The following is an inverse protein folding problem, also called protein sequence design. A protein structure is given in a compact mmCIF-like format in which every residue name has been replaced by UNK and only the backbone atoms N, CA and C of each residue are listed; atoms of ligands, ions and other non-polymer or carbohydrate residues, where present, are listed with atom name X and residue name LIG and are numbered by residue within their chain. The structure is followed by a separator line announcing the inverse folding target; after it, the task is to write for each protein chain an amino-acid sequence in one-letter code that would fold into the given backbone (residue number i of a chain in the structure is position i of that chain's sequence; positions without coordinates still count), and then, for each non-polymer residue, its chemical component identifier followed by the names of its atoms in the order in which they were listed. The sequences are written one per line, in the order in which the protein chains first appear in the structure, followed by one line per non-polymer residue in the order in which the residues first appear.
data_IF_801166991456
#
_entry.id   IF_801166991456
#
_cell.length_a   1.000
_cell.length_b   1.000
_cell.length_c   1.000
_cell.angle_alpha   90.00
_cell.angle_beta   90.00
_cell.angle_gamma   90.00
#
_symmetry.space_group_name_H-M   'P 1'
#
loop_
_entity.id
_entity.type
_entity.pdbx_description
1 polymer ?
#
# COMPACT_ATOMS: atom_id res chain seq x y z
N UNK A 1 -16.84 14.51 7.04
CA UNK A 1 -16.03 13.67 5.85
C UNK A 1 -15.69 12.08 6.79
N UNK A 2 -16.29 11.19 6.35
CA UNK A 2 -16.01 9.61 6.93
C UNK A 2 -14.83 8.95 5.81
N UNK A 3 -13.90 9.24 6.95
CA UNK A 3 -12.33 8.39 5.86
C UNK A 3 -12.85 7.17 5.03
N UNK A 4 -13.08 7.28 4.15
CA UNK A 4 -13.47 5.83 3.14
C UNK A 4 -12.02 5.01 3.20
N UNK A 5 -12.05 3.53 4.25
CA UNK A 5 -11.01 3.25 4.26
C UNK A 5 -10.85 2.07 3.09
N UNK A 6 -10.31 2.25 2.25
CA UNK A 6 -10.14 0.83 1.31
C UNK A 6 -9.89 -0.46 1.08
N UNK A 7 -10.07 -1.21 0.98
CA UNK A 7 -9.74 -2.52 1.11
C UNK A 7 -8.44 -3.28 0.52
N UNK A 8 -8.05 -2.43 0.51
CA UNK A 8 -6.57 -2.67 0.52
C UNK A 8 -5.60 -2.93 1.69
N UNK A 9 -5.18 -3.76 2.15
CA UNK A 9 -4.56 -3.88 3.01
C UNK A 9 -3.27 -3.23 2.61
N UNK A 10 -2.68 -2.32 3.81
CA UNK A 10 -1.75 -1.77 4.06
C UNK A 10 -0.49 -2.03 3.32
N UNK A 11 0.32 -1.15 2.73
CA UNK A 11 1.34 -1.40 1.98
C UNK A 11 2.85 -1.71 2.83
N UNK A 12 3.18 -3.25 2.62
CA UNK A 12 4.05 -3.36 3.47
C UNK A 12 5.27 -2.64 2.97
N UNK A 13 6.12 -2.15 4.17
CA UNK A 13 7.13 -1.42 4.35
C UNK A 13 8.11 -1.86 5.08
N UNK A 14 9.21 -2.74 5.55
CA UNK A 14 10.03 -3.01 6.56
C UNK A 14 11.26 -2.36 7.00
N UNK A 15 10.73 -1.54 7.96
CA UNK A 15 11.59 -0.54 8.50
C UNK A 15 13.25 -1.31 8.82
N UNK A 16 13.87 -1.56 7.84
CA UNK A 16 15.03 -1.49 7.87
C UNK A 16 16.29 -0.11 8.50
N UNK A 17 15.93 -0.58 10.19
CA UNK A 17 16.86 0.27 10.83
C UNK A 17 18.12 1.07 10.52
N UNK A 18 18.57 0.84 9.73
CA UNK A 18 20.20 0.62 9.16
C UNK A 18 20.36 1.41 8.07
N UNK A 19 19.53 1.89 6.82
CA UNK A 19 19.53 2.37 5.46
C UNK A 19 19.76 4.06 5.77
N UNK A 20 20.28 4.19 6.61
CA UNK A 20 20.70 6.12 6.91
C UNK A 20 21.86 6.17 5.85
N UNK A 21 21.84 6.62 4.79
CA UNK A 21 22.91 7.31 4.22
C UNK A 21 22.32 8.23 2.55
N UNK A 22 21.98 9.46 2.65
CA UNK A 22 21.17 10.27 1.83
C UNK A 22 22.24 10.20 0.54
N UNK A 23 21.36 10.82 -0.74
CA UNK A 23 22.06 11.61 -1.58
C UNK A 23 21.28 12.54 -2.06
N UNK A 24 21.40 13.63 -2.37
CA UNK A 24 21.19 15.00 -2.63
C UNK A 24 20.92 14.97 -4.13
N UNK A 25 19.99 15.77 -4.48
CA UNK A 25 20.19 16.97 -5.52
C UNK A 25 18.63 17.87 -5.87
N UNK A 26 18.68 18.65 -5.46
CA UNK A 26 18.81 20.32 -6.23
C UNK A 26 17.80 20.56 -6.77
N UNK A 27 17.15 21.96 -6.03
CA UNK A 27 16.36 23.23 -6.52
C UNK A 27 15.63 23.25 -7.32
N UNK A 28 14.73 23.53 -7.31
CA UNK A 28 13.68 24.29 -8.15
C UNK A 28 12.92 25.32 -7.14
N UNK A 29 13.18 26.56 -7.27
CA UNK A 29 12.06 27.79 -6.50
C UNK A 29 11.53 27.51 -6.15
N UNK A 30 10.26 27.17 -4.91
CA UNK A 30 9.48 27.74 -4.22
C UNK A 30 9.30 27.61 -2.99
N UNK A 31 8.65 28.54 -2.07
CA UNK A 31 8.95 28.80 -0.95
C UNK A 31 8.20 27.68 -0.02
N UNK A 32 9.59 27.28 0.89
CA UNK A 32 8.97 25.89 1.50
C UNK A 32 8.04 26.12 2.54
N UNK A 33 6.81 25.36 1.83
CA UNK A 33 5.28 25.98 2.61
C UNK A 33 5.91 25.01 4.23
N UNK A 34 6.22 24.96 5.09
CA UNK A 34 6.34 24.11 6.69
C UNK A 34 4.97 23.24 6.05
N UNK A 35 5.95 21.81 5.91
CA UNK A 35 4.72 20.34 6.09
C UNK A 35 4.75 20.29 7.67
N UNK A 36 2.70 20.27 7.75
CA UNK A 36 2.49 19.70 8.85
C UNK A 36 3.63 18.33 9.30
N UNK A 37 3.78 17.57 10.04
CA UNK A 37 4.13 16.38 10.12
C UNK A 37 3.09 15.81 10.01
N UNK A 38 3.05 14.61 8.58
CA UNK A 38 2.66 13.94 8.43
C UNK A 38 2.19 12.92 9.67
N UNK A 39 1.41 11.65 9.20
CA UNK A 39 1.13 10.75 10.30
C UNK A 39 2.57 10.05 10.23
N UNK A 40 2.59 9.17 11.28
CA UNK A 40 3.56 8.32 11.73
C UNK A 40 4.32 7.39 9.97
N UNK A 41 3.13 7.11 9.77
CA UNK A 41 2.54 6.00 8.28
C UNK A 41 3.40 6.85 7.60
N UNK A 42 2.93 7.94 7.26
CA UNK A 42 3.61 8.65 6.08
C UNK A 42 5.08 8.35 6.00
N UNK A 43 5.79 8.61 7.25
CA UNK A 43 7.13 9.23 7.02
C UNK A 43 7.93 7.70 6.85
N UNK A 44 7.08 6.35 7.18
CA UNK A 44 7.93 5.12 6.66
C UNK A 44 8.25 4.87 4.88
N UNK A 45 6.77 5.42 4.55
CA UNK A 45 6.60 5.59 3.06
C UNK A 45 7.36 6.60 2.30
N UNK A 46 7.86 7.57 3.05
CA UNK A 46 8.52 8.83 2.46
C UNK A 46 10.06 8.56 2.41
N UNK A 47 10.57 7.32 3.35
CA UNK A 47 12.08 6.67 3.52
C UNK A 47 11.87 5.88 2.45
N UNK A 48 10.91 5.18 2.23
CA UNK A 48 11.00 3.52 1.54
C UNK A 48 11.56 3.94 -0.21
N UNK A 49 12.66 3.04 -0.40
CA UNK A 49 12.82 3.09 -2.13
C UNK A 49 12.02 2.14 -2.89
N UNK A 50 11.34 1.28 -2.31
CA UNK A 50 10.10 0.11 -2.93
C UNK A 50 9.16 -0.42 -1.89
N UNK A 51 8.16 -0.46 -2.27
CA UNK A 51 7.18 -0.87 -1.37
C UNK A 51 6.14 -1.85 -2.23
N UNK A 52 5.06 -3.03 -1.44
CA UNK A 52 4.54 -3.83 -1.93
C UNK A 52 2.75 -3.24 -1.53
N UNK A 53 2.00 -3.68 -2.87
CA UNK A 53 0.50 -3.48 -2.86
C UNK A 53 0.10 -4.57 -2.93
N UNK A 54 -0.81 -5.12 -1.66
CA UNK A 54 -1.54 -6.60 -1.59
C UNK A 54 -3.17 -6.02 -1.76
N UNK A 55 -4.03 -6.55 -2.99
CA UNK A 55 -5.09 -6.59 -3.24
C UNK A 55 -5.56 -7.95 -2.58
N UNK A 56 -6.17 -8.18 -1.51
CA UNK A 56 -7.15 -8.83 -0.54
C UNK A 56 -7.93 -9.38 -1.61
N UNK A 57 -8.02 -11.02 -1.37
CA UNK A 57 -8.92 -11.46 -1.49
C UNK A 57 -10.30 -11.65 -0.68
N UNK A 58 -11.54 -12.01 -1.27
CA UNK A 58 -12.73 -11.29 -0.99
C UNK A 58 -13.07 -12.56 0.41
N UNK A 59 -12.14 -13.83 0.75
CA UNK A 59 -12.43 -14.16 2.05
C UNK A 59 -11.50 -13.47 2.91
N UNK A 60 -10.69 -12.81 2.96
CA UNK A 60 -9.48 -11.87 3.66
C UNK A 60 -10.04 -10.91 4.46
N UNK A 61 -11.57 -11.07 4.96
CA UNK A 61 -12.32 -9.73 5.94
C UNK A 61 -11.39 -9.61 6.96
N UNK A 62 -10.92 -10.68 7.94
CA UNK A 62 -9.96 -10.26 8.79
C UNK A 62 -8.81 -9.84 8.86
N UNK A 63 -8.44 -10.25 7.47
CA UNK A 63 -7.02 -9.33 7.97
C UNK A 63 -7.33 -7.96 7.50
N UNK A 64 -8.00 -7.28 6.28
CA UNK A 64 -8.72 -6.28 5.90
C UNK A 64 -8.45 -5.47 7.40
N UNK A 65 -9.57 -5.73 7.93
CA UNK A 65 -10.18 -5.37 9.50
C UNK A 65 -8.50 -5.29 10.10
N UNK A 66 -7.43 -6.48 10.25
CA UNK A 66 -6.46 -6.55 11.23
C UNK A 66 -5.91 -5.03 10.33
N UNK A 67 -5.63 -4.95 9.17
CA UNK A 67 -4.54 -3.58 8.80
C UNK A 67 -4.77 -2.32 8.65
N UNK A 68 -6.52 -2.43 9.18
CA UNK A 68 -7.44 -0.88 9.47
C UNK A 68 -7.74 -0.77 10.82
N UNK A 69 -6.88 -1.31 12.16
CA UNK A 69 -6.64 -0.51 12.65
C UNK A 69 -5.62 -0.37 13.59
N UNK A 70 -5.31 0.42 14.47
CA UNK A 70 -3.86 0.19 15.16
C UNK A 70 -3.95 -0.98 16.21
N UNK A 71 -2.82 -1.47 15.62
CA UNK A 71 -2.68 -2.90 16.38
C UNK A 71 -0.49 -3.00 16.24
N UNK A 72 -0.52 -3.07 17.43
CA UNK A 72 1.06 -3.41 17.73
C UNK A 72 2.29 -4.30 17.00
N UNK A 73 1.73 -5.57 16.02
CA UNK A 73 2.13 -6.49 15.05
C UNK A 73 1.20 -6.81 14.30
N UNK A 74 0.88 -5.66 12.95
CA UNK A 74 -0.02 -6.49 12.02
C UNK A 74 0.36 -7.93 11.44
N UNK A 75 1.36 -8.17 11.50
CA UNK A 75 1.76 -9.07 10.48
C UNK A 75 2.02 -10.66 11.36
N UNK A 76 2.05 -10.69 12.76
CA UNK A 76 1.69 -11.74 13.67
C UNK A 76 0.61 -12.81 12.82
N UNK A 77 1.05 -13.74 13.00
CA UNK A 77 0.85 -15.08 12.29
C UNK A 77 -0.25 -14.42 10.96
N UNK A 78 0.42 -13.46 9.89
CA UNK A 78 0.35 -13.61 8.95
C UNK A 78 0.71 -14.28 7.55
N UNK A 79 0.11 -15.29 7.28
CA UNK A 79 1.33 -16.01 5.99
C UNK A 79 1.47 -14.85 4.77
N UNK A 80 2.91 -14.92 4.60
CA UNK A 80 3.46 -13.87 3.90
C UNK A 80 5.21 -14.34 3.11
N UNK A 81 5.07 -13.96 2.18
CA UNK A 81 6.52 -14.23 1.66
C UNK A 81 7.47 -12.84 1.31
N UNK A 82 8.44 -12.91 1.40
CA UNK A 82 9.65 -11.40 0.91
C UNK A 82 9.53 -11.74 -0.16
N UNK A 83 9.30 -10.35 -0.84
CA UNK A 83 9.29 -9.89 -2.37
C UNK A 83 10.69 -8.80 -2.47
N UNK A 84 11.05 -8.17 -3.45
CA UNK A 84 11.98 -7.17 -3.71
C UNK A 84 11.82 -6.29 -2.35
N UNK A 85 13.38 -5.55 -2.19
CA UNK A 85 13.32 -4.97 -0.69
C UNK A 85 12.68 -5.00 0.68
N UNK A 86 12.75 -6.76 0.78
CA UNK A 86 11.69 -7.44 1.68
C UNK A 86 10.43 -6.95 1.97
N UNK A 87 9.56 -6.16 0.96
CA UNK A 87 8.22 -6.34 1.14
C UNK A 87 7.49 -7.15 1.32
N UNK A 88 6.13 -7.19 2.44
CA UNK A 88 6.28 -8.41 2.44
C UNK A 88 4.43 -8.59 1.47
N UNK A 89 4.70 -9.80 1.19
CA UNK A 89 3.37 -10.16 -0.04
C UNK A 89 2.50 -11.23 0.42
N UNK A 90 1.48 -10.99 0.61
CA UNK A 90 1.08 -11.67 1.50
C UNK A 90 0.23 -12.70 0.75
N UNK A 91 -0.05 -13.96 1.50
CA UNK A 91 -0.30 -15.33 0.85
C UNK A 91 -1.58 -15.18 0.77
N UNK A 92 -2.72 -15.79 -0.61
CA UNK A 92 -3.73 -16.03 -0.53
C UNK A 92 -4.39 -14.59 -1.36
N UNK A 93 -3.62 -13.42 -1.20
CA UNK A 93 -3.84 -12.53 -1.74
C UNK A 93 -4.61 -12.43 -3.42
N UNK A 94 -5.65 -12.25 -4.02
CA UNK A 94 -6.27 -11.64 -5.48
C UNK A 94 -4.72 -11.12 -6.11
N UNK A 95 -4.21 -10.70 -5.81
CA UNK A 95 -3.25 -10.04 -6.25
C UNK A 95 -2.05 -9.27 -5.41
N UNK A 96 -0.68 -9.11 -6.22
CA UNK A 96 0.35 -7.96 -5.20
C UNK A 96 0.73 -7.14 -6.25
N UNK A 97 1.18 -6.22 -6.32
CA UNK A 97 2.25 -5.00 -6.87
C UNK A 97 3.56 -4.97 -6.21
N UNK A 98 4.68 -4.80 -6.53
CA UNK A 98 5.82 -4.79 -5.84
C UNK A 98 6.05 -3.52 -6.79
N UNK A 99 6.58 -2.20 -6.24
CA UNK A 99 6.43 -0.73 -6.40
C UNK A 99 7.67 -0.08 -6.04
N UNK A 100 8.22 0.44 -7.01
CA UNK A 100 9.55 1.54 -6.47
C UNK A 100 9.09 2.80 -6.51
N UNK A 101 9.57 3.62 -5.69
CA UNK A 101 8.73 4.66 -4.83
C UNK A 101 9.26 5.95 -6.09
N UNK A 102 8.36 6.60 -6.99
CA UNK A 102 8.08 7.75 -7.78
C UNK A 102 8.06 8.89 -7.15
N UNK A 103 7.16 9.09 -6.87
CA UNK A 103 6.50 10.51 -6.63
C UNK A 103 5.89 10.28 -5.60
N UNK A 104 5.88 11.76 -4.56
CA UNK A 104 4.78 12.18 -3.71
C UNK A 104 4.59 13.53 -3.65
N UNK A 105 2.74 13.16 -3.37
CA UNK A 105 2.17 14.55 -3.61
C UNK A 105 1.57 15.26 -2.51
N UNK A 106 1.34 15.80 -1.91
CA UNK A 106 0.25 16.32 -0.90
C UNK A 106 -0.84 16.99 -1.55
N UNK A 107 -1.99 15.92 -0.77
CA UNK A 107 -3.39 16.49 -1.28
C UNK A 107 -4.45 16.58 0.21
N UNK A 108 -4.14 17.83 0.53
CA UNK A 108 -5.07 18.12 1.58
C UNK A 108 -4.69 17.07 2.77
N UNK A 109 -5.73 16.66 3.21
CA UNK A 109 -5.18 15.96 4.42
C UNK A 109 -4.90 14.25 3.84
N UNK A 110 -4.30 14.34 2.75
CA UNK A 110 -3.73 13.06 2.47
C UNK A 110 -2.65 12.98 1.74
N UNK A 111 -1.96 12.03 1.81
CA UNK A 111 -0.37 11.76 0.75
C UNK A 111 -0.63 10.71 -0.15
N UNK A 112 -0.75 11.50 -1.82
CA UNK A 112 -0.64 10.41 -2.79
C UNK A 112 0.75 10.04 -3.14
N UNK A 113 0.88 8.81 -2.86
CA UNK A 113 2.48 7.90 -3.29
C UNK A 113 2.12 7.50 -4.44
N UNK A 114 2.69 7.61 -5.27
CA UNK A 114 3.16 7.06 -6.94
C UNK A 114 4.39 6.06 -6.82
N UNK A 115 3.96 4.96 -7.11
CA UNK A 115 4.97 3.99 -7.43
C UNK A 115 4.66 3.59 -8.81
N UNK A 116 6.33 3.17 -9.51
CA UNK A 116 6.51 2.57 -10.60
C UNK A 116 6.50 0.68 -10.26
N UNK A 117 5.44 0.32 -10.97
CA UNK A 117 4.98 -1.15 -11.02
C UNK A 117 6.66 -1.90 -11.70
N UNK A 118 7.12 -2.42 -10.44
CA UNK A 118 7.99 -3.16 -11.03
C UNK A 118 8.12 -4.77 -11.48
N UNK A 119 7.24 -5.02 -10.79
CA UNK A 119 6.64 -6.80 -10.43
C UNK A 119 5.34 -7.08 -9.86
N UNK A 120 4.47 -7.76 -10.54
CA UNK A 120 3.28 -7.81 -10.20
C UNK A 120 2.75 -9.45 -10.89
N UNK A 121 1.44 -9.78 -9.49
CA UNK A 121 1.48 -11.20 -10.05
C UNK A 121 0.10 -10.82 -9.47
N UNK A 122 -1.66 -11.72 -10.16
CA UNK A 122 -2.49 -11.70 -10.15
C UNK A 122 -2.94 -13.43 -9.61
N UNK A 123 -4.22 -13.51 -8.91
CA UNK A 123 -4.97 -15.01 -9.17
C UNK A 123 -6.17 -14.64 -9.60
N UNK A 124 -6.85 -15.68 -10.22
CA UNK A 124 -8.23 -16.29 -10.28
C UNK A 124 -8.92 -16.23 -8.95
N UNK A 125 -8.85 -14.83 -8.13
CA UNK A 125 -9.92 -14.88 -7.07
C UNK A 125 -10.63 -13.24 -7.19
N UNK A 126 -11.82 -13.35 -6.81
CA UNK A 126 -12.32 -12.30 -6.81
C UNK A 126 -12.06 -11.39 -5.56
N UNK A 127 -11.43 -10.28 -5.53
CA UNK A 127 -10.75 -9.39 -4.92
C UNK A 127 -12.08 -8.68 -3.61
N UNK A 128 -11.72 -8.92 -2.81
CA UNK A 128 -12.40 -8.01 -1.45
C UNK A 128 -12.56 -6.41 -2.04
N UNK A 129 -14.05 -5.90 -1.75
CA UNK A 129 -14.68 -4.57 -1.89
C UNK A 129 -15.25 -4.22 -0.82
N UNK A 130 -14.65 -2.48 -0.39
CA UNK A 130 -15.22 -1.80 0.57
C UNK A 130 -16.41 -0.70 -0.03
N UNK A 131 -17.69 -1.13 0.26
CA UNK A 131 -18.25 -0.34 -0.47
C UNK A 131 -19.71 -0.23 0.67
N UNK A 132 -19.93 0.94 1.32
CA UNK A 132 -21.84 1.30 1.81
C UNK A 132 -21.03 1.04 2.89
N UNK A 133 -19.88 1.17 3.59
CA UNK A 133 -19.62 1.03 5.10
C UNK A 133 -19.53 -0.94 5.18
N UNK A 134 -19.43 -1.40 4.08
CA UNK A 134 -19.47 -2.98 4.22
C UNK A 134 -18.66 -3.87 3.41
N UNK A 135 -18.09 -4.95 3.39
CA UNK A 135 -17.39 -5.31 3.00
C UNK A 135 -18.35 -6.68 1.92
N UNK A 136 -17.80 -6.59 0.58
CA UNK A 136 -18.35 -6.95 -0.77
C UNK A 136 -17.56 -8.04 -1.35
N UNK A 137 -18.04 -8.71 -2.04
CA UNK A 137 -17.12 -9.45 -3.38
C UNK A 137 -17.84 -8.83 -4.12
N UNK A 138 -16.15 -9.07 -5.24
CA UNK A 138 -16.78 -8.31 -6.63
C UNK A 138 -17.37 -8.86 -7.07
N UNK A 139 -18.51 -9.14 -8.15
CA UNK A 139 -18.53 -9.68 -9.17
C UNK A 139 -17.74 -9.32 -10.47
N UNK A 140 -17.06 -10.81 -11.01
CA UNK A 140 -16.50 -10.46 -12.05
C UNK A 140 -16.88 -10.02 -13.14
N UNK A 141 -16.25 -8.73 -13.51
CA UNK A 141 -16.52 -8.03 -15.08
C UNK A 141 -17.41 -8.98 -16.57
N UNK A 142 -18.40 -8.18 -17.06
CA UNK A 142 -18.09 -9.51 -18.06
C UNK A 142 -16.37 -9.60 -19.03
N UNK A 143 -16.44 -10.53 -18.84
CA UNK A 143 -14.60 -10.83 -19.77
C UNK A 143 -14.98 -9.56 -21.20
N UNK A 144 -13.98 -8.68 -20.57
CA UNK A 144 -13.12 -7.74 -21.10
C UNK A 144 -12.75 -8.03 -22.87
N UNK A 145 -13.00 -8.16 -23.65
CA UNK A 145 -12.72 -8.29 -25.14
C UNK A 145 -11.23 -7.83 -25.04
N UNK A 146 -10.48 -8.20 -25.22
CA UNK A 146 -8.90 -8.23 -25.77
C UNK A 146 -8.79 -7.44 -27.03
N UNK A 147 -9.28 -6.53 -27.63
CA UNK A 147 -9.27 -5.38 -29.00
C UNK A 147 -7.43 -4.78 -28.62
#
# INVERSE_FOLDING_TARGET
MRRHRSPVAGTGVRDDADSQRAHSAARCGRAAVPRRPGAIRDRIFEGAAQYAVNVLAHDQVELARRFSHPHTDRFAGVPFRLGQADAPLIEGCAAWLECRHHALHPAGDHMLFIGEVVAAAHRRLSPLVWHGSRYRVSQPGPEGRDD
#
